data_IF_214443890735
#
_entry.id   IF_214443890735
#
_cell.length_a   1.000
_cell.length_b   1.000
_cell.length_c   1.000
_cell.angle_alpha   90.00
_cell.angle_beta   90.00
_cell.angle_gamma   90.00
#
_symmetry.space_group_name_H-M   'P 1'
#
loop_
_entity.id
_entity.type
_entity.pdbx_description
1 polymer ?
#
# COMPACT_ATOMS: atom_id res chain seq x y z
N UNK A 1 18.29 15.86 21.89
CA UNK A 1 16.89 16.52 20.73
C UNK A 1 17.30 15.61 19.76
N UNK A 2 18.61 15.10 19.39
CA UNK A 2 18.89 14.11 18.99
C UNK A 2 18.60 12.70 18.41
N UNK A 3 18.30 12.54 20.21
CA UNK A 3 17.94 11.29 20.60
C UNK A 3 16.64 10.53 20.29
N UNK A 4 16.01 12.63 20.36
CA UNK A 4 14.07 11.71 20.52
C UNK A 4 13.99 11.82 19.18
N UNK A 5 14.50 12.34 17.75
CA UNK A 5 14.59 12.51 16.64
C UNK A 5 14.61 11.62 16.09
N UNK A 6 15.79 10.55 16.40
CA UNK A 6 16.18 9.37 16.36
C UNK A 6 15.19 8.23 16.20
N UNK A 7 14.43 8.59 17.61
CA UNK A 7 13.42 7.21 17.89
C UNK A 7 12.46 7.57 17.24
N UNK A 8 12.19 8.33 16.71
CA UNK A 8 10.73 9.02 15.52
C UNK A 8 11.12 8.39 14.31
N UNK A 9 12.33 8.53 13.63
CA UNK A 9 12.63 7.65 12.55
C UNK A 9 12.76 6.43 12.44
N UNK A 10 13.36 5.53 13.75
CA UNK A 10 13.06 4.50 13.75
C UNK A 10 11.28 3.72 13.80
N UNK A 11 10.88 4.22 14.40
CA UNK A 11 9.43 4.18 14.52
C UNK A 11 8.73 4.47 13.33
N UNK A 12 8.82 5.64 12.31
CA UNK A 12 8.61 5.52 10.82
C UNK A 12 8.99 4.41 10.32
N UNK A 13 10.16 3.87 10.41
CA UNK A 13 10.62 3.24 9.72
C UNK A 13 10.36 1.42 9.90
N UNK A 14 9.87 1.44 10.77
CA UNK A 14 9.05 -0.04 11.11
C UNK A 14 7.82 0.40 10.97
N UNK A 15 6.82 1.44 11.22
CA UNK A 15 5.64 1.53 9.95
C UNK A 15 5.43 1.11 8.57
N UNK A 16 6.68 1.87 8.07
CA UNK A 16 6.75 1.48 6.57
C UNK A 16 7.20 0.06 5.97
N UNK A 17 7.81 -0.58 7.10
CA UNK A 17 7.92 -1.95 6.97
C UNK A 17 6.78 -2.91 7.10
N UNK A 18 6.00 -2.26 8.74
CA UNK A 18 4.59 -3.19 8.37
C UNK A 18 3.57 -3.14 6.93
N UNK A 19 3.61 -1.52 6.55
CA UNK A 19 2.85 -1.38 5.55
C UNK A 19 3.61 -2.40 4.29
N UNK A 20 4.81 -2.22 4.02
CA UNK A 20 5.39 -3.28 2.63
C UNK A 20 4.09 -4.75 3.41
N UNK A 21 4.87 -5.39 4.68
CA UNK A 21 4.15 -6.55 4.66
C UNK A 21 2.89 -6.69 4.46
N UNK A 22 1.65 -5.51 4.78
CA UNK A 22 0.35 -5.69 4.51
C UNK A 22 0.18 -5.91 3.22
N UNK A 23 0.65 -5.01 2.32
CA UNK A 23 0.52 -5.08 1.05
C UNK A 23 0.99 -6.41 0.59
N UNK A 24 2.48 -6.74 0.33
CA UNK A 24 2.94 -8.13 -0.37
C UNK A 24 2.97 -9.13 0.40
N UNK A 25 3.14 -8.70 1.90
CA UNK A 25 3.95 -10.09 2.58
C UNK A 25 2.82 -11.34 2.63
N UNK A 26 1.84 -11.18 2.04
CA UNK A 26 1.01 -12.51 2.06
C UNK A 26 1.05 -13.09 0.83
N UNK A 27 1.76 -12.17 -0.31
CA UNK A 27 2.29 -13.08 -1.58
C UNK A 27 3.76 -13.58 -1.21
N UNK A 28 4.04 -13.35 -0.31
CA UNK A 28 5.25 -13.85 -0.18
C UNK A 28 5.30 -15.27 0.70
N UNK A 29 3.99 -15.32 1.48
CA UNK A 29 4.10 -16.11 2.21
C UNK A 29 4.56 -15.81 3.77
N UNK A 30 4.72 -13.99 4.16
CA UNK A 30 5.46 -13.69 5.47
C UNK A 30 3.92 -13.73 6.25
N UNK A 31 3.87 -13.58 7.75
CA UNK A 31 2.98 -13.42 8.89
C UNK A 31 2.21 -12.35 8.57
N UNK A 32 1.48 -11.87 8.87
CA UNK A 32 0.63 -10.81 8.78
C UNK A 32 1.23 -10.10 9.88
N UNK A 33 1.09 -8.62 10.29
CA UNK A 33 1.47 -7.68 11.43
C UNK A 33 0.33 -8.15 12.02
N UNK A 34 0.41 -7.47 13.42
CA UNK A 34 -0.49 -7.32 14.45
C UNK A 34 -1.96 -6.87 14.03
N UNK A 35 -2.97 -6.98 14.22
CA UNK A 35 -4.08 -6.07 14.10
C UNK A 35 -4.47 -5.07 14.37
N UNK A 36 -3.53 -4.52 15.89
CA UNK A 36 -4.10 -3.29 15.88
C UNK A 36 -3.21 -2.69 15.40
N UNK A 37 -2.24 -2.09 14.94
CA UNK A 37 -1.32 -1.68 14.35
C UNK A 37 -1.51 -1.72 13.21
N UNK A 38 -1.89 -2.49 12.21
CA UNK A 38 -2.51 -2.42 10.87
C UNK A 38 -3.57 -1.87 10.46
N UNK A 39 -4.70 -2.13 11.66
CA UNK A 39 -5.84 -0.84 11.27
C UNK A 39 -5.45 0.46 12.08
N UNK A 40 -4.39 0.74 13.18
CA UNK A 40 -4.10 2.48 13.29
C UNK A 40 -3.30 2.73 12.20
N UNK A 41 -2.46 1.91 11.48
CA UNK A 41 -1.77 2.70 9.88
C UNK A 41 -2.84 2.72 8.96
N UNK A 42 -3.91 1.92 8.70
CA UNK A 42 -4.92 2.28 7.40
C UNK A 42 -5.47 3.45 6.76
N UNK A 43 -5.66 4.33 8.33
CA UNK A 43 -6.14 5.89 7.73
C UNK A 43 -4.73 6.61 6.46
N UNK A 44 -3.47 6.42 6.86
CA UNK A 44 -1.85 6.49 6.32
C UNK A 44 -1.64 6.16 4.97
N UNK A 45 -2.40 5.17 4.69
CA UNK A 45 -2.48 3.86 3.53
C UNK A 45 -2.97 4.68 2.85
N UNK A 46 -4.25 5.04 2.32
CA UNK A 46 -5.51 5.40 1.73
C UNK A 46 -4.93 5.60 0.36
N UNK A 47 -3.93 6.91 0.07
CA UNK A 47 -3.52 6.95 -1.31
C UNK A 47 -3.08 5.47 -1.94
N UNK A 48 -1.87 4.45 -0.99
CA UNK A 48 -1.59 3.40 -1.74
C UNK A 48 -2.38 2.00 -2.24
N UNK A 49 -3.27 2.24 -1.10
CA UNK A 49 -4.60 1.38 -1.28
C UNK A 49 -5.15 2.32 -2.37
N UNK A 50 -5.39 2.99 -2.87
CA UNK A 50 -6.50 3.47 -4.12
C UNK A 50 -5.66 3.12 -5.48
N UNK A 51 -4.48 3.28 -5.21
CA UNK A 51 -3.41 3.15 -6.12
C UNK A 51 -3.59 1.72 -6.57
N UNK A 52 -3.49 1.20 -5.89
CA UNK A 52 -3.75 -0.26 -5.75
C UNK A 52 -4.97 -0.74 -6.69
N UNK A 53 -5.93 -0.32 -5.84
CA UNK A 53 -7.35 -0.70 -6.28
C UNK A 53 -7.42 -0.46 -7.87
N UNK A 54 -7.04 0.41 -7.99
CA UNK A 54 -7.28 1.66 -9.40
C UNK A 54 -5.96 0.51 -10.54
N UNK A 55 -5.64 0.11 -10.12
CA UNK A 55 -4.51 -0.94 -11.03
C UNK A 55 -5.29 -2.23 -11.39
N UNK A 56 -5.91 -2.89 -10.00
CA UNK A 56 -6.54 -4.00 -10.28
C UNK A 56 -7.99 -3.79 -11.12
N UNK A 57 -8.36 -2.76 -11.37
CA UNK A 57 -9.46 -2.40 -12.60
C UNK A 57 -9.09 -2.61 -13.53
N UNK A 58 -7.66 -1.81 -14.36
CA UNK A 58 -7.39 -1.62 -15.08
C UNK A 58 -6.88 -3.19 -15.67
N UNK A 59 -6.50 -3.64 -14.52
CA UNK A 59 -5.81 -5.85 -14.83
C UNK A 59 -7.09 -6.07 -15.52
N UNK A 60 -8.50 -5.76 -15.21
CA UNK A 60 -9.66 -6.21 -15.37
C UNK A 60 -9.94 -6.37 -16.96
N UNK A 61 -9.52 -5.26 -17.43
CA UNK A 61 -10.10 -4.79 -18.54
C UNK A 61 -9.40 -3.51 -19.32
N UNK A 62 -7.79 -4.17 -19.47
CA UNK A 62 -6.96 -2.99 -19.86
C UNK A 62 -6.81 -2.75 -21.34
N UNK A 63 -7.44 -3.42 -22.58
CA UNK A 63 -7.67 -3.09 -23.96
C UNK A 63 -9.32 -2.16 -23.73
N UNK A 64 -10.20 -2.54 -23.24
CA UNK A 64 -10.79 -1.62 -22.98
C UNK A 64 -10.57 -0.07 -22.58
N UNK A 65 -10.23 -0.50 -21.58
CA UNK A 65 -9.58 1.15 -21.24
C UNK A 65 -8.55 1.94 -22.13
N UNK A 66 -8.05 1.16 -22.80
CA UNK A 66 -6.73 1.65 -24.03
C UNK A 66 -7.55 1.83 -25.15
N UNK A 67 -8.78 1.34 -25.53
CA UNK A 67 -9.70 1.69 -26.80
C UNK A 67 -10.32 2.66 -26.64
N UNK A 68 -11.10 2.73 -25.21
CA UNK A 68 -11.59 4.24 -24.66
C UNK A 68 -11.05 5.53 -24.69
N UNK A 69 -9.45 5.30 -23.96
CA UNK A 69 -8.58 6.13 -24.57
C UNK A 69 -8.27 6.85 -25.68
N UNK A 70 -8.16 5.89 -26.59
CA UNK A 70 -8.06 6.11 -28.05
C UNK A 70 -9.30 6.68 -28.80
N UNK A 71 -10.47 6.69 -28.48
CA UNK A 71 -11.66 7.09 -28.86
C UNK A 71 -12.38 6.05 -30.24
N UNK A 72 -11.31 4.74 -29.96
CA UNK A 72 -11.36 3.76 -31.33
C UNK A 72 -13.35 2.90 -30.82
N UNK A 73 -13.87 3.17 -31.30
CA UNK A 73 -15.47 2.50 -31.82
C UNK A 73 -15.34 0.97 -32.19
#
# INVERSE_FOLDING_TARGET
REKATGILEFELKELENIFALLILGGFAGLPSPPSPIAVELLPYMERELTILLSRTDLSQDPLGVLMGMLEID
#
